data_IF_608042568490
#
_entry.id   IF_608042568490
#
_cell.length_a   1.000
_cell.length_b   1.000
_cell.length_c   1.000
_cell.angle_alpha   90.00
_cell.angle_beta   90.00
_cell.angle_gamma   90.00
#
_symmetry.space_group_name_H-M   'P 1'
#
loop_
_entity.id
_entity.type
_entity.pdbx_description
1 polymer ?
#
# COMPACT_ATOMS: atom_id res chain seq x y z
N UNK A 1 9.33 31.36 22.91
CA UNK A 1 8.88 32.14 21.45
C UNK A 1 10.05 31.48 20.15
N UNK A 2 11.21 31.79 20.55
CA UNK A 2 12.02 31.29 19.04
C UNK A 2 11.54 29.90 18.70
N UNK A 3 11.52 29.15 19.53
CA UNK A 3 11.40 27.83 19.04
C UNK A 3 9.94 27.55 18.34
N UNK A 4 8.42 28.24 18.82
CA UNK A 4 7.33 28.08 18.22
C UNK A 4 7.25 29.12 17.50
N UNK A 5 8.38 30.26 17.08
CA UNK A 5 8.61 31.07 15.93
C UNK A 5 9.08 30.25 14.79
N UNK A 6 10.18 29.09 15.07
CA UNK A 6 10.66 27.74 14.24
C UNK A 6 9.88 27.16 13.85
N UNK A 7 8.66 26.98 14.66
CA UNK A 7 7.49 25.88 14.34
C UNK A 7 6.62 26.30 13.74
N UNK A 8 6.60 27.32 13.81
CA UNK A 8 5.36 28.24 12.71
C UNK A 8 5.87 28.47 11.33
N UNK A 9 7.50 28.85 11.70
CA UNK A 9 8.10 29.16 9.97
C UNK A 9 8.51 27.70 9.22
N UNK A 10 8.69 26.31 9.91
CA UNK A 10 8.26 25.19 9.80
C UNK A 10 7.15 24.48 8.77
N UNK A 11 6.31 24.92 9.72
CA UNK A 11 4.79 24.74 9.36
C UNK A 11 4.46 25.49 8.19
N UNK A 12 4.77 27.08 8.03
CA UNK A 12 4.02 27.37 6.92
C UNK A 12 5.12 27.11 5.47
N UNK A 13 6.43 27.01 5.30
CA UNK A 13 7.37 26.66 4.32
C UNK A 13 6.99 25.59 3.72
N UNK A 14 6.18 25.83 2.15
CA UNK A 14 6.14 24.33 1.25
C UNK A 14 7.30 23.98 1.07
N UNK A 15 7.63 22.80 0.88
CA UNK A 15 8.15 22.32 -0.35
C UNK A 15 8.12 22.47 -1.66
N UNK A 16 8.78 22.56 -2.74
CA UNK A 16 8.58 22.68 -4.29
C UNK A 16 7.22 21.79 -4.99
N UNK A 17 7.38 20.48 -4.41
CA UNK A 17 6.02 19.62 -4.45
C UNK A 17 5.08 20.13 -3.80
N UNK A 18 4.83 20.39 -2.42
CA UNK A 18 3.89 21.06 -1.84
C UNK A 18 3.59 22.25 -2.08
N UNK A 19 4.27 23.04 -2.78
CA UNK A 19 4.05 24.54 -3.19
C UNK A 19 3.05 24.29 -4.51
N UNK A 20 3.48 23.05 -5.54
CA UNK A 20 2.61 22.75 -6.73
C UNK A 20 2.04 22.34 -6.51
N UNK A 21 1.60 21.60 -5.51
CA UNK A 21 0.03 21.50 -5.01
C UNK A 21 -0.72 22.57 -4.49
N UNK A 22 -0.42 23.00 -4.10
CA UNK A 22 -1.02 24.48 -3.72
C UNK A 22 -1.45 25.36 -5.12
N UNK A 23 -0.71 25.79 -5.60
CA UNK A 23 -0.86 26.01 -7.33
C UNK A 23 -2.00 25.17 -8.17
N UNK A 24 -1.87 24.07 -8.32
CA UNK A 24 -2.91 23.52 -8.67
C UNK A 24 -4.45 23.79 -8.14
N UNK A 25 -4.08 23.38 -7.19
CA UNK A 25 -5.48 23.16 -5.78
C UNK A 25 -6.20 24.85 -6.04
N UNK A 26 -5.01 25.99 -5.97
CA UNK A 26 -6.05 27.20 -5.56
C UNK A 26 -6.41 27.28 -7.43
N UNK A 27 -6.07 26.84 -8.60
CA UNK A 27 -6.45 27.08 -10.07
C UNK A 27 -8.27 26.15 -10.55
N UNK A 28 -7.46 24.52 -9.29
CA UNK A 28 -8.80 24.01 -9.50
C UNK A 28 -10.15 24.33 -8.57
N UNK A 29 -9.68 25.12 -7.64
CA UNK A 29 -10.79 25.55 -6.53
C UNK A 29 -11.58 26.94 -7.16
N UNK A 30 -10.77 27.49 -7.95
CA UNK A 30 -11.66 28.55 -9.25
C UNK A 30 -12.64 28.13 -10.76
N UNK A 31 -11.76 27.19 -10.94
CA UNK A 31 -12.15 26.34 -12.32
C UNK A 31 -13.29 25.50 -11.81
N UNK A 32 -13.26 24.15 -10.95
CA UNK A 32 -14.36 23.59 -10.46
C UNK A 32 -14.81 22.66 -11.26
N UNK A 33 -14.26 22.62 -12.72
CA UNK A 33 -14.81 21.77 -13.83
C UNK A 33 -14.98 20.07 -13.68
N UNK A 34 -14.02 19.48 -12.00
CA UNK A 34 -13.81 18.10 -12.00
C UNK A 34 -14.54 18.23 -10.89
N UNK A 35 -15.38 18.79 -10.12
CA UNK A 35 -15.90 18.87 -9.14
C UNK A 35 -16.32 16.93 -8.85
N UNK A 36 -17.06 16.64 -9.81
CA UNK A 36 -18.28 15.11 -10.05
C UNK A 36 -17.02 14.20 -10.10
N UNK A 37 -15.67 14.51 -10.10
CA UNK A 37 -14.43 13.39 -10.89
C UNK A 37 -14.21 12.20 -9.76
N UNK A 38 -14.25 12.81 -8.26
CA UNK A 38 -13.73 12.00 -7.32
C UNK A 38 -13.86 12.66 -5.85
N UNK A 39 -13.23 12.13 -4.86
CA UNK A 39 -13.48 12.83 -3.64
C UNK A 39 -12.30 14.27 -3.06
N UNK A 40 -11.60 14.13 -4.35
CA UNK A 40 -10.62 14.85 -4.08
C UNK A 40 -11.19 16.42 -4.26
N UNK A 41 -11.84 16.33 -5.39
CA UNK A 41 -12.37 17.95 -5.50
C UNK A 41 -13.51 18.26 -4.71
N UNK A 42 -14.37 17.67 -4.42
CA UNK A 42 -15.63 17.67 -3.04
C UNK A 42 -14.73 18.69 -1.76
N UNK A 43 -13.24 17.68 -1.45
CA UNK A 43 -12.68 17.83 -0.19
C UNK A 43 -11.72 18.92 -0.50
N UNK A 44 -11.65 19.24 -1.55
CA UNK A 44 -10.73 20.79 -2.03
C UNK A 44 -11.33 21.93 -1.91
N UNK A 45 -12.71 22.20 -2.18
CA UNK A 45 -13.88 23.28 -2.23
C UNK A 45 -14.35 23.60 -1.15
N UNK A 46 -13.86 23.11 -0.27
CA UNK A 46 -14.45 22.78 1.32
C UNK A 46 -12.99 23.86 1.77
N UNK A 47 -11.77 24.39 1.16
CA UNK A 47 -10.83 25.21 1.53
C UNK A 47 -10.81 26.40 0.94
N UNK A 48 -10.30 27.50 1.51
CA UNK A 48 -9.68 28.78 0.88
C UNK A 48 -8.11 28.81 0.46
N UNK A 49 -7.72 28.15 1.35
CA UNK A 49 -5.85 27.97 1.38
C UNK A 49 -5.31 26.61 1.67
N UNK A 50 -4.46 26.26 1.23
CA UNK A 50 -3.79 24.57 0.74
C UNK A 50 -3.10 24.90 2.02
N UNK A 51 -2.58 24.84 2.93
CA UNK A 51 -1.74 24.70 4.11
C UNK A 51 -1.51 22.84 4.01
N UNK A 52 0.26 22.98 4.40
CA UNK A 52 0.93 21.70 4.38
C UNK A 52 0.01 20.10 4.53
N UNK A 53 -0.81 20.43 6.14
CA UNK A 53 -1.42 19.51 6.36
C UNK A 53 -2.85 18.72 5.15
N UNK A 54 -3.04 19.52 4.44
CA UNK A 54 -4.27 19.86 3.86
C UNK A 54 -3.80 19.26 2.46
N UNK A 55 -2.62 19.43 2.44
CA UNK A 55 -1.79 18.98 0.76
C UNK A 55 -1.46 17.54 1.04
N UNK A 56 -0.81 16.93 2.42
CA UNK A 56 -0.25 15.64 2.43
C UNK A 56 -2.03 14.79 2.55
N UNK A 57 -3.18 15.28 3.03
CA UNK A 57 -4.19 14.79 2.78
C UNK A 57 -4.50 14.55 1.63
N UNK A 58 -4.98 15.75 0.68
CA UNK A 58 -5.64 15.67 -0.63
C UNK A 58 -4.79 14.70 -1.29
N UNK A 59 -3.48 14.68 -0.90
CA UNK A 59 -2.26 13.81 -1.93
C UNK A 59 -2.83 12.13 -1.77
N UNK A 60 -3.35 12.09 -0.38
CA UNK A 60 -3.22 10.60 0.24
C UNK A 60 -4.81 10.26 -0.07
N UNK A 61 -5.56 11.08 -0.04
CA UNK A 61 -7.55 10.67 -0.43
C UNK A 61 -7.40 11.09 -2.29
N UNK A 62 -6.36 11.64 -3.15
CA UNK A 62 -6.23 11.57 -4.70
C UNK A 62 -5.63 9.31 -5.16
N UNK A 63 -6.88 8.94 -5.76
CA UNK A 63 -6.34 7.38 -5.98
C UNK A 63 -6.01 7.73 -7.82
N UNK A 64 -4.79 8.90 -7.83
CA UNK A 64 -4.23 8.75 -8.97
C UNK A 64 -4.89 8.46 -10.54
N UNK A 65 -5.92 8.69 -10.68
CA UNK A 65 -7.18 7.90 -11.38
C UNK A 65 -7.07 8.57 -13.15
N UNK A 66 -6.50 9.95 -13.29
CA UNK A 66 -6.29 10.44 -14.46
C UNK A 66 -7.03 11.46 -15.36
N UNK A 67 -8.29 11.36 -14.70
CA UNK A 67 -9.91 11.68 -15.07
C UNK A 67 -9.72 13.09 -15.51
N UNK A 68 -9.13 14.19 -14.34
CA UNK A 68 -8.98 15.35 -13.84
C UNK A 68 -8.01 16.19 -15.04
N UNK A 69 -6.53 15.16 -15.27
CA UNK A 69 -5.61 15.42 -16.32
C UNK A 69 -6.06 15.69 -17.42
N UNK A 70 -7.22 14.42 -17.99
CA UNK A 70 -7.43 14.21 -19.42
C UNK A 70 -8.66 15.59 -19.66
N UNK A 71 -9.40 15.58 -18.78
CA UNK A 71 -10.64 16.34 -18.95
C UNK A 71 -10.10 17.91 -18.77
N UNK A 72 -9.15 18.23 -18.38
CA UNK A 72 -8.42 19.79 -18.10
C UNK A 72 -8.32 20.20 -19.08
N UNK A 73 -8.66 21.33 -19.55
CA UNK A 73 -8.24 22.89 -20.80
C UNK A 73 -7.18 23.30 -20.07
N UNK A 74 -6.46 23.27 -18.69
CA UNK A 74 -4.97 23.86 -18.42
C UNK A 74 -4.03 22.64 -18.54
N UNK A 75 -4.30 21.10 -18.66
CA UNK A 75 -3.23 20.69 -19.16
C UNK A 75 -2.25 20.58 -19.66
N UNK A 76 -0.86 20.19 -19.53
CA UNK A 76 0.22 20.77 -20.51
C UNK A 76 -0.37 20.32 -22.25
N UNK A 77 -0.17 21.12 -23.07
CA UNK A 77 0.95 22.18 -22.74
C UNK A 77 0.58 23.00 -22.74
N UNK A 78 -0.64 23.61 -22.02
CA UNK A 78 -0.95 25.00 -21.90
C UNK A 78 0.04 25.75 -20.73
N UNK A 79 0.05 27.08 -21.35
CA UNK A 79 1.18 27.40 -19.97
C UNK A 79 0.65 27.40 -18.50
N UNK A 80 -0.11 27.53 -18.19
CA UNK A 80 -0.79 26.99 -16.63
C UNK A 80 -0.20 25.43 -15.94
N UNK A 81 0.06 24.75 -17.36
CA UNK A 81 0.71 23.13 -16.97
C UNK A 81 -0.27 22.57 -16.40
N UNK A 82 -1.20 22.64 -15.72
CA UNK A 82 -1.90 22.05 -14.45
C UNK A 82 -1.85 20.63 -14.38
N UNK A 83 -1.17 19.60 -13.42
CA UNK A 83 -0.84 18.27 -13.70
C UNK A 83 -1.32 17.90 -12.39
N UNK A 84 -2.50 17.66 -11.44
CA UNK A 84 -3.41 17.50 -10.80
C UNK A 84 -2.64 16.08 -10.09
N UNK A 85 -2.59 14.69 -11.21
CA UNK A 85 -1.88 13.38 -10.97
C UNK A 85 -0.86 13.18 -10.49
N UNK A 86 0.25 14.59 -11.41
CA UNK A 86 1.67 14.51 -10.49
C UNK A 86 1.83 14.94 -9.25
N UNK A 87 1.34 16.39 -9.48
CA UNK A 87 1.44 16.82 -8.07
C UNK A 87 1.12 16.22 -7.12
N UNK A 88 -0.07 15.52 -6.89
CA UNK A 88 -0.54 14.75 -5.57
C UNK A 88 0.34 13.38 -5.30
N UNK A 89 1.36 12.95 -6.76
CA UNK A 89 2.04 12.15 -6.64
C UNK A 89 3.24 12.78 -5.61
N UNK A 90 3.76 13.62 -6.38
CA UNK A 90 4.92 14.23 -5.43
C UNK A 90 4.98 14.33 -4.17
N UNK A 91 3.70 14.81 -3.77
CA UNK A 91 3.23 15.11 -2.56
C UNK A 91 2.74 14.45 -1.08
N UNK A 92 2.46 12.98 -2.13
CA UNK A 92 2.36 11.92 -1.08
C UNK A 92 3.68 11.05 -1.30
N UNK A 93 4.66 11.37 -2.18
CA UNK A 93 6.11 10.81 -1.60
C UNK A 93 6.79 11.11 -0.87
N UNK A 94 6.46 12.20 -0.39
CA UNK A 94 7.29 13.30 0.64
C UNK A 94 6.35 12.93 1.98
N UNK A 95 4.86 12.94 1.97
CA UNK A 95 4.08 12.24 2.65
C UNK A 95 4.59 11.33 3.51
N UNK A 96 4.83 10.16 2.59
CA UNK A 96 5.66 8.82 3.47
C UNK A 96 6.67 9.07 3.80
N UNK A 97 7.54 9.96 3.39
CA UNK A 97 8.82 9.99 4.08
C UNK A 97 8.87 10.76 5.50
N UNK A 98 8.61 12.14 5.30
CA UNK A 98 7.77 12.62 6.53
C UNK A 98 7.11 11.87 7.80
N UNK A 99 6.16 10.60 7.73
CA UNK A 99 5.50 10.00 8.73
C UNK A 99 6.25 8.27 8.72
N UNK A 100 7.66 8.30 8.18
CA UNK A 100 8.16 7.40 8.47
C UNK A 100 8.47 7.76 9.94
N UNK A 101 8.45 5.95 10.39
CA UNK A 101 9.17 5.59 11.96
C UNK A 101 10.23 4.66 12.06
N UNK A 102 11.36 4.86 12.46
CA UNK A 102 12.15 6.08 12.41
C UNK A 102 12.15 6.98 11.52
N UNK A 103 12.17 8.35 12.20
CA UNK A 103 12.39 9.38 11.13
C UNK A 103 13.55 9.33 10.07
N UNK A 104 14.53 8.80 10.39
CA UNK A 104 15.86 8.39 9.36
C UNK A 104 15.22 7.62 8.38
N UNK A 105 14.29 6.31 8.47
CA UNK A 105 14.28 5.63 7.59
C UNK A 105 13.37 5.96 6.34
N UNK A 106 13.17 7.34 6.64
CA UNK A 106 12.07 8.21 5.56
C UNK A 106 13.01 7.89 3.82
N UNK A 107 14.57 7.52 4.17
CA UNK A 107 15.86 7.66 3.39
C UNK A 107 15.46 5.80 2.78
N UNK A 108 15.05 5.00 3.02
CA UNK A 108 14.58 4.03 2.52
C UNK A 108 13.01 3.90 1.22
N UNK A 109 12.72 4.85 1.68
CA UNK A 109 11.29 5.45 0.75
C UNK A 109 12.20 6.30 -0.38
N UNK A 110 13.47 6.54 -0.50
CA UNK A 110 13.88 7.13 -1.70
C UNK A 110 14.26 6.11 -2.53
N UNK A 111 14.96 4.76 -1.70
CA UNK A 111 15.67 3.89 -2.17
C UNK A 111 15.40 2.79 -2.30
N UNK A 112 13.93 2.77 -2.43
CA UNK A 112 13.01 1.88 -2.03
C UNK A 112 13.18 0.25 -3.16
N UNK A 113 13.51 0.77 -4.56
CA UNK A 113 14.15 -0.41 -4.89
C UNK A 113 15.17 -1.18 -4.89
N UNK A 114 16.78 -0.60 -4.31
CA UNK A 114 17.59 -1.01 -3.80
C UNK A 114 17.17 -1.72 -2.70
N UNK A 115 16.60 -1.25 -1.73
CA UNK A 115 15.77 -1.80 -0.52
C UNK A 115 15.26 -2.95 -0.75
N UNK A 116 14.48 -3.09 -1.49
CA UNK A 116 13.78 -4.38 -1.72
C UNK A 116 14.68 -5.14 -2.31
N UNK A 117 15.60 -4.84 -2.92
CA UNK A 117 16.28 -5.86 -3.71
C UNK A 117 17.44 -6.30 -2.94
N UNK A 118 18.02 -5.87 -2.08
CA UNK A 118 18.54 -6.54 -0.80
C UNK A 118 17.85 -7.01 0.09
N UNK A 119 16.74 -6.54 0.63
CA UNK A 119 16.08 -7.33 1.43
C UNK A 119 15.59 -8.82 1.13
N UNK A 120 15.41 -8.94 -0.45
CA UNK A 120 14.91 -9.96 -1.16
C UNK A 120 16.31 -11.34 -1.01
N UNK A 121 17.54 -10.06 -1.13
CA UNK A 121 18.83 -11.47 -1.75
C UNK A 121 19.40 -11.48 -0.26
N UNK A 122 19.52 -10.78 0.80
CA UNK A 122 19.51 -11.03 1.94
C UNK A 122 18.32 -12.49 2.89
N UNK A 123 17.53 -11.96 2.79
CA UNK A 123 16.19 -13.15 3.10
C UNK A 123 16.33 -14.10 2.34
N UNK A 124 16.81 -14.28 0.65
CA UNK A 124 17.08 -15.71 0.16
C UNK A 124 18.19 -15.95 0.48
N UNK A 125 19.79 -15.63 0.79
CA UNK A 125 20.48 -15.97 1.21
C UNK A 125 20.62 -16.60 2.34
N UNK A 126 19.54 -15.77 3.80
CA UNK A 126 19.87 -16.30 4.79
C UNK A 126 19.32 -17.70 5.23
N UNK A 127 17.77 -17.81 4.45
CA UNK A 127 17.01 -19.11 4.34
C UNK A 127 17.80 -20.31 4.02
N UNK A 128 18.91 -20.06 2.75
CA UNK A 128 19.03 -21.15 1.73
C UNK A 128 20.37 -21.61 2.54
N UNK A 129 21.26 -20.11 3.34
CA UNK A 129 22.14 -21.15 4.52
C UNK A 129 21.63 -21.77 5.74
N UNK A 130 20.65 -21.65 6.04
CA UNK A 130 20.18 -22.01 7.49
C UNK A 130 19.47 -23.30 7.31
N UNK A 131 19.08 -23.80 5.78
CA UNK A 131 18.48 -24.87 5.34
C UNK A 131 19.77 -25.93 5.46
N UNK A 132 20.59 -25.58 4.79
CA UNK A 132 22.41 -25.67 5.11
C UNK A 132 22.87 -26.24 6.23
N UNK A 133 22.62 -25.20 7.15
CA UNK A 133 23.30 -25.15 8.37
C UNK A 133 22.32 -26.60 9.23
N UNK A 134 21.19 -26.42 9.27
CA UNK A 134 19.97 -27.41 9.90
C UNK A 134 20.08 -28.73 9.39
N UNK A 135 20.00 -28.74 8.54
CA UNK A 135 19.81 -30.37 7.86
C UNK A 135 21.00 -31.26 6.88
N UNK A 136 22.11 -30.09 6.84
CA UNK A 136 23.42 -30.53 6.06
C UNK A 136 23.18 -30.68 4.60
N UNK A 137 22.30 -30.85 4.23
CA UNK A 137 21.34 -30.05 2.73
C UNK A 137 20.27 -29.61 2.15
N UNK A 138 20.36 -29.11 0.87
CA UNK A 138 19.47 -28.68 0.84
C UNK A 138 17.77 -29.82 -0.34
N UNK A 139 18.69 -30.26 -0.22
CA UNK A 139 17.82 -31.99 -0.83
C UNK A 139 17.95 -32.59 -0.11
N UNK A 140 16.82 -33.56 0.33
CA UNK A 140 16.87 -34.57 1.53
C UNK A 140 15.39 -35.44 0.65
N UNK A 141 15.38 -36.33 1.27
CA UNK A 141 14.50 -37.90 1.29
C UNK A 141 12.92 -36.79 1.39
N UNK A 142 11.80 -37.51 0.87
CA UNK A 142 10.21 -36.58 0.76
C UNK A 142 9.85 -37.04 2.38
N UNK A 143 9.69 -35.74 2.79
CA UNK A 143 9.33 -35.40 4.53
C UNK A 143 7.42 -35.47 4.42
N UNK A 144 6.64 -36.30 3.64
CA UNK A 144 5.31 -35.73 3.73
C UNK A 144 4.91 -34.78 3.69
N UNK A 145 5.74 -33.58 3.22
CA UNK A 145 4.84 -32.60 3.57
C UNK A 145 4.84 -31.64 5.02
N UNK A 146 6.02 -32.39 5.62
CA UNK A 146 6.59 -31.68 6.86
C UNK A 146 7.63 -31.10 7.09
N UNK A 147 7.16 -29.68 6.73
CA UNK A 147 8.14 -28.60 6.70
C UNK A 147 8.94 -28.33 8.05
N UNK A 148 7.66 -28.52 9.34
CA UNK A 148 8.53 -28.53 10.48
C UNK A 148 9.94 -29.07 10.50
N UNK A 149 10.12 -30.52 10.41
CA UNK A 149 11.09 -30.86 10.25
C UNK A 149 12.09 -30.25 9.79
N UNK A 150 12.17 -28.91 8.66
CA UNK A 150 13.25 -28.46 7.95
C UNK A 150 13.43 -27.10 9.24
N UNK A 151 12.32 -26.39 9.23
CA UNK A 151 12.61 -25.53 10.36
C UNK A 151 11.39 -25.46 11.29
N UNK A 152 11.98 -25.68 12.40
CA UNK A 152 11.31 -25.84 13.69
C UNK A 152 10.06 -24.68 13.72
N UNK A 153 8.83 -24.92 14.52
CA UNK A 153 7.61 -24.11 14.08
C UNK A 153 8.20 -22.51 14.97
N UNK A 154 8.93 -22.76 16.68
CA UNK A 154 9.11 -21.77 17.22
C UNK A 154 9.88 -21.19 16.34
N UNK A 155 10.76 -21.70 15.70
CA UNK A 155 11.81 -20.74 14.77
C UNK A 155 11.05 -19.73 14.05
N UNK A 156 9.82 -20.60 13.17
CA UNK A 156 9.61 -19.72 12.31
C UNK A 156 8.58 -18.48 13.10
N UNK A 157 7.94 -18.94 14.17
CA UNK A 157 6.97 -18.07 14.65
C UNK A 157 8.01 -16.70 15.65
N UNK A 158 8.79 -16.98 15.75
CA UNK A 158 10.05 -15.78 16.36
C UNK A 158 10.47 -15.14 15.28
N UNK A 159 10.76 -15.52 14.50
CA UNK A 159 11.63 -14.51 13.26
C UNK A 159 10.19 -13.97 12.70
N UNK A 160 9.59 -14.38 11.95
CA UNK A 160 8.44 -13.94 11.15
C UNK A 160 7.26 -12.60 12.47
N UNK A 161 6.85 -13.37 13.36
CA UNK A 161 6.49 -12.97 14.44
C UNK A 161 6.84 -11.76 14.85
N UNK A 162 8.54 -11.71 15.01
CA UNK A 162 9.05 -10.64 15.50
C UNK A 162 8.85 -9.16 14.34
N UNK A 163 9.07 -9.66 13.09
CA UNK A 163 9.83 -8.67 12.68
C UNK A 163 8.14 -8.45 12.22
N UNK A 164 6.88 -9.29 12.20
CA UNK A 164 5.40 -8.62 11.90
C UNK A 164 5.03 -7.20 12.63
N UNK A 165 5.26 -7.72 13.63
CA UNK A 165 5.02 -7.04 15.23
C UNK A 165 5.81 -5.55 14.85
N UNK A 166 7.28 -6.14 14.57
CA UNK A 166 7.39 -4.44 14.56
C UNK A 166 6.82 -3.58 13.03
N UNK A 167 7.30 -4.49 12.29
CA UNK A 167 6.43 -3.89 10.82
C UNK A 167 4.99 -2.84 10.90
N UNK A 168 4.30 -3.55 11.64
CA UNK A 168 3.13 -2.84 11.72
C UNK A 168 3.19 -1.86 12.82
N UNK A 169 3.87 -1.69 13.89
CA UNK A 169 3.94 -0.91 14.93
C UNK A 169 4.60 0.27 14.51
N UNK A 170 5.58 0.06 13.10
CA UNK A 170 6.20 1.10 12.90
C UNK A 170 5.36 1.80 11.60
N UNK A 171 4.38 1.18 11.22
CA UNK A 171 3.73 1.66 9.93
C UNK A 171 2.00 2.32 10.64
N UNK A 172 1.83 1.52 11.88
CA UNK A 172 0.70 2.14 12.86
C UNK A 172 1.46 3.58 13.26
N UNK A 173 2.83 3.69 13.46
CA UNK A 173 3.18 4.47 14.38
C UNK A 173 2.76 6.33 13.42
N UNK A 174 3.67 6.10 12.03
CA UNK A 174 3.28 6.67 11.19
C UNK A 174 1.85 7.43 10.60
N UNK A 175 0.87 6.10 10.85
CA UNK A 175 -0.27 6.54 10.31
C UNK A 175 -0.99 7.58 11.27
N UNK A 176 -0.71 6.97 12.31
CA UNK A 176 -1.70 7.67 13.98
C UNK A 176 -0.70 9.16 13.83
N UNK A 177 0.54 9.39 13.62
CA UNK A 177 1.71 10.38 13.27
C UNK A 177 0.70 11.28 12.10
N UNK A 178 0.17 11.29 11.03
CA UNK A 178 -0.41 11.36 9.91
C UNK A 178 -1.95 11.95 9.98
N UNK A 179 -2.83 11.06 11.36
CA UNK A 179 -4.02 11.01 11.56
C UNK A 179 -4.19 12.47 12.44
N UNK A 180 -2.98 12.75 13.04
CA UNK A 180 -3.06 13.60 14.42
C UNK A 180 -2.79 15.02 13.46
N UNK A 181 -1.97 15.32 12.56
CA UNK A 181 -1.90 15.95 11.63
C UNK A 181 -2.84 16.88 10.67
N UNK A 182 -3.57 15.87 10.08
CA UNK A 182 -4.31 16.16 9.65
C UNK A 182 -5.79 16.59 9.98
N UNK A 183 -6.01 16.60 11.60
CA UNK A 183 -6.72 17.47 12.05
C UNK A 183 -8.23 16.99 11.47
N UNK A 184 -8.58 15.50 12.16
CA UNK A 184 -9.81 15.04 11.15
C UNK A 184 -11.64 15.11 12.27
N UNK A 185 -11.31 15.44 12.95
CA UNK A 185 -11.94 15.41 14.21
C UNK A 185 -12.07 14.22 14.77
N UNK A 186 -13.64 13.96 15.18
CA UNK A 186 -14.08 12.57 16.38
C UNK A 186 -15.04 12.14 14.64
N UNK A 187 -14.56 10.86 14.57
CA UNK A 187 -15.62 9.96 13.49
C UNK A 187 -16.44 9.17 14.58
N UNK A 188 -17.93 8.88 13.74
CA UNK A 188 -19.08 8.77 14.41
C UNK A 188 -18.95 7.06 13.74
N UNK A 189 -19.66 5.85 13.89
CA UNK A 189 -19.84 5.00 13.63
C UNK A 189 -20.07 4.54 12.11
N UNK A 190 -21.26 5.86 11.76
CA UNK A 190 -21.59 5.94 10.10
C UNK A 190 -20.49 6.00 8.92
N UNK A 191 -19.76 7.02 9.99
CA UNK A 191 -18.05 7.71 8.84
C UNK A 191 -16.95 6.71 8.83
N UNK A 192 -17.11 5.54 9.81
CA UNK A 192 -16.35 4.61 9.78
C UNK A 192 -16.63 3.18 9.19
N UNK A 193 -17.96 3.24 8.87
CA UNK A 193 -18.77 2.62 7.83
C UNK A 193 -18.70 2.77 6.31
N UNK A 194 -18.83 3.91 6.35
CA UNK A 194 -18.59 4.78 5.04
C UNK A 194 -17.01 4.57 4.35
N UNK A 195 -16.28 5.03 5.26
CA UNK A 195 -14.89 4.69 4.61
C UNK A 195 -14.44 3.81 4.71
N UNK A 196 -15.07 2.90 5.56
CA UNK A 196 -14.57 1.31 5.65
C UNK A 196 -15.18 0.58 3.39
N UNK A 197 -16.55 0.89 3.70
CA UNK A 197 -16.69 0.76 2.45
C UNK A 197 -16.60 1.00 1.54
N UNK A 198 -15.88 2.48 1.28
CA UNK A 198 -15.64 3.06 0.09
C UNK A 198 -14.30 2.21 0.11
N UNK A 199 -13.37 2.22 0.97
CA UNK A 199 -11.87 1.24 1.32
C UNK A 199 -12.04 -0.16 0.17
N UNK A 200 -13.04 -1.07 0.66
CA UNK A 200 -13.69 -2.28 0.67
C UNK A 200 -13.60 -2.73 -0.75
N UNK A 201 -14.68 -1.68 -1.50
CA UNK A 201 -15.25 -1.29 -2.89
C UNK A 201 -14.02 -0.83 -3.86
N UNK A 202 -13.47 -0.11 -3.13
CA UNK A 202 -12.14 1.23 -4.05
C UNK A 202 -12.82 1.55 -4.76
N UNK A 203 -13.81 2.45 -4.17
CA UNK A 203 -15.26 3.28 -4.55
C UNK A 203 -14.39 4.45 -6.04
N UNK A 204 -13.47 4.95 -5.38
CA UNK A 204 -12.66 5.98 -6.56
C UNK A 204 -11.98 5.81 -7.23
N UNK A 205 -11.45 4.25 -7.39
CA UNK A 205 -11.18 4.19 -8.56
C UNK A 205 -12.41 3.73 -9.91
N UNK A 206 -13.33 4.06 -9.94
CA UNK A 206 -14.30 4.14 -10.62
C UNK A 206 -14.29 5.65 -11.56
N UNK A 207 -13.71 6.36 -10.73
CA UNK A 207 -13.42 7.47 -11.61
C UNK A 207 -14.70 8.73 -11.23
N UNK A 208 -15.32 8.50 -10.17
CA UNK A 208 -16.57 9.28 -10.46
C UNK A 208 -17.90 8.50 -10.75
N UNK A 209 -17.99 8.61 -12.12
CA UNK A 209 -18.57 8.20 -13.19
C UNK A 209 -18.81 6.81 -13.29
N UNK A 210 -18.33 6.20 -12.76
CA UNK A 210 -18.61 4.47 -12.52
C UNK A 210 -17.99 3.70 -13.86
N UNK A 211 -17.07 4.55 -14.68
CA UNK A 211 -16.19 3.82 -15.94
C UNK A 211 -14.92 3.64 -15.59
N UNK A 212 -14.23 3.88 -14.46
CA UNK A 212 -13.27 3.21 -14.38
C UNK A 212 -12.37 4.77 -13.90
N UNK A 213 -11.12 4.43 -14.35
CA UNK A 213 -9.49 5.38 -14.19
C UNK A 213 -8.47 5.29 -16.00
N UNK A 214 -7.81 6.55 -16.40
CA UNK A 214 -7.32 6.50 -17.23
C UNK A 214 -5.91 5.78 -16.88
N UNK A 215 -4.88 5.23 -17.85
CA UNK A 215 -4.19 4.52 -18.04
C UNK A 215 -3.28 4.96 -19.26
N UNK A 216 -2.95 4.33 -20.37
CA UNK A 216 -2.05 4.92 -20.92
C UNK A 216 -2.33 6.23 -21.70
N UNK A 217 -3.96 6.10 -22.23
CA UNK A 217 -4.64 7.11 -22.94
C UNK A 217 -5.96 8.13 -22.53
N UNK A 218 -6.92 8.41 -22.65
CA UNK A 218 -8.17 8.86 -22.33
C UNK A 218 -9.06 8.24 -22.02
N UNK A 219 -9.06 6.88 -22.79
CA UNK A 219 -10.26 5.70 -22.54
C UNK A 219 -10.40 5.86 -20.95
N UNK A 220 -11.47 5.46 -20.88
CA UNK A 220 -12.23 5.02 -19.19
C UNK A 220 -11.40 3.22 -19.13
N UNK A 221 -11.34 2.62 -17.68
CA UNK A 221 -11.41 1.03 -18.02
C UNK A 221 -10.93 0.94 -16.51
N UNK A 222 -11.73 0.35 -16.18
CA UNK A 222 -11.95 -0.48 -14.62
C UNK A 222 -11.13 -1.53 -14.54
N UNK A 223 -9.98 -2.17 -15.05
CA UNK A 223 -8.64 -2.75 -14.80
C UNK A 223 -8.27 -2.18 -13.95
N UNK A 224 -7.53 -1.44 -13.32
CA UNK A 224 -6.79 -0.62 -12.40
C UNK A 224 -7.48 -1.11 -11.14
N UNK A 225 -9.08 -1.10 -11.01
CA UNK A 225 -9.99 -1.18 -9.85
C UNK A 225 -9.94 -2.98 -9.50
N UNK A 226 -9.64 -3.79 -10.60
CA UNK A 226 -10.25 -5.22 -10.91
C UNK A 226 -9.04 -5.92 -10.23
N UNK A 227 -7.89 -5.36 -10.64
CA UNK A 227 -6.59 -6.26 -10.25
C UNK A 227 -6.38 -5.82 -9.00
N UNK A 228 -6.45 -4.27 -8.62
CA UNK A 228 -6.58 -4.23 -7.47
C UNK A 228 -7.36 -5.18 -6.34
N UNK A 229 -8.82 -5.44 -6.62
CA UNK A 229 -9.71 -5.95 -5.89
C UNK A 229 -8.76 -7.91 -6.14
N UNK A 230 -8.17 -8.22 -7.43
CA UNK A 230 -7.26 -9.46 -6.96
C UNK A 230 -6.31 -9.10 -6.21
N UNK A 231 -5.26 -8.17 -5.94
CA UNK A 231 -3.91 -8.10 -4.92
C UNK A 231 -4.60 -7.90 -3.96
N UNK A 232 -6.11 -7.14 -3.25
CA UNK A 232 -6.39 -6.83 -1.77
C UNK A 232 -6.88 -7.93 -1.76
N UNK A 233 -7.48 -8.63 -2.56
CA UNK A 233 -8.76 -9.87 -1.69
C UNK A 233 -7.80 -11.16 -2.02
N UNK A 234 -6.76 -11.32 -2.72
CA UNK A 234 -5.34 -12.58 -2.69
C UNK A 234 -5.08 -12.32 -1.61
N UNK A 235 -4.50 -11.17 -1.06
CA UNK A 235 -3.49 -10.94 0.56
C UNK A 235 -4.09 -11.20 1.28
N UNK A 236 -5.90 -10.62 1.58
CA UNK A 236 -6.36 -11.06 2.89
C UNK A 236 -6.61 -12.22 2.63
N UNK A 237 -6.58 -13.19 1.31
CA UNK A 237 -7.24 -14.75 1.99
C UNK A 237 -5.61 -15.43 2.18
N UNK A 238 -4.67 -15.04 1.88
CA UNK A 238 -3.65 -15.64 2.15
C UNK A 238 -3.43 -15.26 3.82
N UNK A 239 -3.59 -13.90 3.84
CA UNK A 239 -3.80 -13.88 5.86
C UNK A 239 -4.55 -14.41 6.37
N UNK A 240 -6.04 -14.59 5.70
CA UNK A 240 -6.67 -15.67 6.74
C UNK A 240 -6.31 -17.12 6.60
N UNK A 241 -5.80 -17.80 5.63
CA UNK A 241 -5.04 -18.83 5.57
C UNK A 241 -3.81 -19.21 7.00
N UNK A 242 -3.00 -18.18 6.85
CA UNK A 242 -1.98 -17.71 8.17
C UNK A 242 -3.09 -17.76 9.12
N UNK A 243 -4.05 -17.37 9.62
CA UNK A 243 -5.28 -16.57 11.04
C UNK A 243 -5.46 -18.18 11.43
N UNK A 244 -6.07 -18.91 10.19
CA UNK A 244 -6.73 -20.22 10.32
C UNK A 244 -5.45 -21.54 11.25
N UNK A 245 -4.55 -21.18 9.96
CA UNK A 245 -3.97 -21.89 10.32
C UNK A 245 -3.04 -22.10 11.92
N UNK A 246 -3.18 -20.86 12.35
CA UNK A 246 -2.85 -20.24 13.96
C UNK A 246 -3.52 -20.84 15.00
N UNK A 247 -4.79 -20.46 14.41
CA UNK A 247 -5.61 -20.95 15.22
C UNK A 247 -5.63 -22.88 15.38
N UNK A 248 -5.92 -23.18 14.27
CA UNK A 248 -5.72 -24.65 14.12
C UNK A 248 -4.84 -25.09 14.92
N UNK A 249 -3.22 -24.25 15.20
CA UNK A 249 -1.89 -24.83 16.18
C UNK A 249 -2.71 -24.85 17.56
N UNK A 250 -2.74 -23.54 17.60
CA UNK A 250 -2.21 -23.07 19.12
C UNK A 250 -3.74 -23.38 19.78
N UNK A 251 -4.88 -23.14 19.23
CA UNK A 251 -6.10 -23.46 19.75
C UNK A 251 -6.39 -25.07 19.79
N UNK A 252 -6.28 -25.53 18.98
CA UNK A 252 -7.40 -26.91 18.14
C UNK A 252 -6.30 -27.70 18.38
N UNK A 253 -5.11 -27.70 18.48
CA UNK A 253 -3.49 -28.47 18.24
C UNK A 253 -3.71 -29.23 17.23
N UNK A 254 -4.34 -28.56 15.90
CA UNK A 254 -3.99 -29.41 14.63
C UNK A 254 -2.89 -28.69 13.84
N UNK A 255 -1.65 -29.54 13.65
CA UNK A 255 -0.63 -29.35 13.24
C UNK A 255 -0.40 -29.39 11.33
N UNK A 256 0.22 -28.77 11.17
CA UNK A 256 0.65 -29.11 10.02
C UNK A 256 1.48 -29.97 9.62
N UNK A 257 1.64 -31.07 8.64
CA UNK A 257 1.39 -31.22 7.35
C UNK A 257 -0.83 -30.60 6.57
N UNK A 258 -1.26 -29.74 6.89
CA UNK A 258 -2.55 -29.83 6.55
C UNK A 258 -3.10 -30.58 5.10
N UNK A 259 -4.34 -31.35 4.60
CA UNK A 259 -4.94 -31.89 3.64
C UNK A 259 -5.15 -30.65 2.18
N UNK A 260 -5.22 -30.89 1.19
CA UNK A 260 -5.34 -29.91 0.12
C UNK A 260 -6.80 -29.15 0.29
N UNK A 261 -7.76 -29.68 0.63
CA UNK A 261 -9.13 -29.24 0.69
C UNK A 261 -9.43 -28.54 2.54
N UNK A 262 -8.18 -28.55 3.44
CA UNK A 262 -8.00 -27.91 4.65
C UNK A 262 -8.54 -26.50 4.32
N UNK A 263 -9.18 -25.85 5.32
CA UNK A 263 -9.24 -24.30 5.26
C UNK A 263 -7.88 -23.65 4.61
N UNK A 264 -7.26 -23.78 5.76
CA UNK A 264 -5.64 -22.77 5.65
C UNK A 264 -5.44 -23.14 3.71
N UNK A 265 -5.37 -23.84 3.52
CA UNK A 265 -4.76 -24.35 2.14
C UNK A 265 -5.54 -24.08 0.75
N UNK A 266 -7.00 -24.07 1.40
CA UNK A 266 -7.99 -23.37 0.25
C UNK A 266 -7.83 -21.97 0.11
N UNK A 267 -7.85 -21.58 0.98
CA UNK A 267 -7.65 -19.70 1.28
C UNK A 267 -6.15 -19.27 0.92
N UNK A 268 -5.17 -20.15 1.07
CA UNK A 268 -4.41 -20.04 0.69
C UNK A 268 -3.83 -20.17 -1.01
N UNK A 269 -4.13 -21.21 -1.43
CA UNK A 269 -4.25 -21.24 -2.64
C UNK A 269 -5.14 -20.38 -3.84
N UNK A 270 -6.06 -19.98 -3.27
CA UNK A 270 -7.70 -18.90 -3.56
C UNK A 270 -6.48 -17.59 -3.65
N UNK A 271 -6.05 -17.20 -2.49
CA UNK A 271 -5.64 -16.06 -2.23
C UNK A 271 -4.07 -15.91 -3.35
N UNK A 272 -3.32 -16.92 -3.11
CA UNK A 272 -2.24 -17.27 -4.50
C UNK A 272 -2.68 -16.67 -5.34
N UNK A 273 -3.84 -17.47 -6.09
CA UNK A 273 -3.84 -17.04 -7.27
C UNK A 273 -4.16 -15.48 -7.92
N UNK A 274 -5.42 -14.79 -6.87
CA UNK A 274 -5.08 -13.43 -6.80
C UNK A 274 -4.31 -12.57 -6.90
N UNK A 275 -2.99 -13.10 -6.00
CA UNK A 275 -1.76 -12.13 -6.15
C UNK A 275 -0.80 -12.69 -7.06
N UNK A 276 -0.93 -13.68 -8.15
CA UNK A 276 -0.46 -13.73 -9.12
C UNK A 276 -1.46 -12.59 -9.99
N UNK A 277 -2.97 -12.56 -10.27
CA UNK A 277 -3.54 -11.84 -11.71
C UNK A 277 -3.57 -10.29 -10.83
N UNK A 278 -3.76 -10.17 -9.73
CA UNK A 278 -4.04 -8.90 -9.68
C UNK A 278 -2.11 -7.98 -9.44
N UNK A 279 -1.20 -8.67 -9.06
CA UNK A 279 0.05 -8.14 -9.48
C UNK A 279 0.49 -8.13 -10.59
N UNK A 280 0.15 -9.05 -11.44
CA UNK A 280 0.53 -9.03 -12.83
C UNK A 280 0.08 -8.28 -13.54
N UNK A 281 -1.21 -7.62 -13.30
CA UNK A 281 -2.12 -7.21 -14.36
C UNK A 281 -2.13 -5.57 -13.71
N UNK A 282 -1.34 -5.26 -12.53
CA UNK A 282 -0.83 -3.68 -12.28
C UNK A 282 0.45 -3.31 -12.49
N UNK A 283 1.14 -4.56 -12.70
CA UNK A 283 2.34 -4.00 -13.44
C UNK A 283 2.49 -3.79 -14.48
N UNK A 284 1.52 -4.74 -15.02
CA UNK A 284 1.29 -4.36 -16.86
C UNK A 284 1.04 -2.73 -17.35
N UNK A 285 -0.37 -2.47 -16.41
CA UNK A 285 -0.52 -1.02 -16.16
C UNK A 285 0.59 -0.20 -15.53
N UNK A 286 1.25 -0.08 -14.74
CA UNK A 286 2.39 0.34 -14.36
C UNK A 286 3.02 0.32 -15.78
N UNK A 287 3.77 -0.58 -16.35
CA UNK A 287 4.42 -0.18 -17.63
C UNK A 287 3.98 0.74 -18.47
N UNK A 288 2.41 0.27 -19.08
CA UNK A 288 1.92 1.51 -20.16
C UNK A 288 1.37 2.49 -19.48
N UNK A 289 1.42 3.10 -18.67
CA UNK A 289 1.09 3.94 -17.52
C UNK A 289 1.65 5.48 -18.26
N UNK A 290 0.21 6.30 -18.95
CA UNK A 290 1.29 7.89 -19.73
C UNK A 290 2.27 8.11 -18.68
N UNK A 291 3.48 8.78 -19.35
CA UNK A 291 4.32 9.44 -18.29
C UNK A 291 3.59 10.85 -17.87
N UNK A 292 2.57 11.63 -18.43
CA UNK A 292 2.20 12.34 -17.60
C UNK A 292 1.27 12.04 -15.65
N UNK A 293 1.00 10.36 -16.15
CA UNK A 293 0.88 10.18 -14.73
C UNK A 293 1.41 9.59 -13.74
N UNK A 294 1.39 10.97 -12.72
CA UNK A 294 1.96 10.35 -11.74
C UNK A 294 3.71 10.75 -11.11
N UNK A 295 4.25 10.35 -10.63
CA UNK A 295 5.95 10.34 -10.90
C UNK A 295 6.24 9.23 -10.96
N UNK A 296 7.33 9.61 -12.00
CA UNK A 296 8.56 8.82 -11.86
C UNK A 296 9.43 7.77 -11.13
N UNK A 297 9.96 9.07 -10.04
CA UNK A 297 10.52 8.12 -8.80
C UNK A 297 9.62 7.30 -8.03
N UNK A 298 8.75 7.08 -8.11
CA UNK A 298 7.48 6.32 -7.39
C UNK A 298 7.68 5.20 -8.09
N UNK A 299 8.00 4.77 -9.18
CA UNK A 299 8.18 3.41 -10.01
C UNK A 299 8.95 2.43 -9.73
N UNK A 300 10.50 2.57 -8.88
CA UNK A 300 10.90 1.79 -8.18
C UNK A 300 10.45 0.88 -6.99
N UNK A 301 9.66 1.45 -6.55
CA UNK A 301 9.02 1.22 -5.06
C UNK A 301 7.65 0.76 -5.35
N UNK A 302 6.91 1.04 -6.70
CA UNK A 302 5.89 0.43 -6.52
C UNK A 302 5.96 -0.89 -7.47
N UNK A 303 6.76 -1.32 -8.44
CA UNK A 303 7.33 -2.26 -9.51
C UNK A 303 7.84 -2.82 -8.30
N UNK A 304 8.70 -2.67 -7.65
CA UNK A 304 9.66 -3.98 -6.15
C UNK A 304 8.59 -4.59 -5.84
N UNK A 305 7.77 -3.57 -5.08
CA UNK A 305 6.73 -4.13 -3.94
C UNK A 305 5.66 -4.49 -4.89
N UNK A 306 4.80 -4.89 -6.44
CA UNK A 306 4.19 -5.55 -7.02
C UNK A 306 4.79 -6.99 -7.35
N UNK A 307 6.59 -6.79 -7.17
CA UNK A 307 7.24 -7.85 -7.37
C UNK A 307 7.11 -8.97 -6.25
N UNK A 308 7.00 -8.39 -5.29
CA UNK A 308 7.80 -9.23 -4.01
C UNK A 308 5.85 -9.76 -3.75
N UNK A 309 4.67 -8.85 -4.33
CA UNK A 309 3.97 -9.77 -4.07
C UNK A 309 3.49 -11.34 -4.68
N UNK A 310 3.41 -10.69 -6.08
CA UNK A 310 3.97 -11.93 -7.20
C UNK A 310 4.80 -13.19 -6.49
N UNK A 311 5.64 -13.01 -6.91
CA UNK A 311 6.57 -13.80 -6.40
C UNK A 311 6.68 -14.74 -4.82
N UNK A 312 6.25 -13.77 -3.89
CA UNK A 312 5.63 -14.24 -2.78
C UNK A 312 4.80 -15.47 -2.92
N UNK A 313 3.44 -15.37 -4.02
CA UNK A 313 2.56 -16.32 -4.41
C UNK A 313 2.53 -16.93 -5.06
N UNK A 314 3.50 -16.77 -5.86
CA UNK A 314 4.13 -17.90 -6.90
C UNK A 314 5.36 -18.81 -6.42
N UNK A 315 6.24 -18.95 -5.23
CA UNK A 315 6.83 -19.39 -4.61
C UNK A 315 6.30 -20.29 -3.65
N UNK A 316 5.01 -19.57 -3.19
CA UNK A 316 4.32 -20.34 -2.21
C UNK A 316 3.64 -21.99 -2.64
N UNK A 317 2.78 -21.36 -3.90
CA UNK A 317 1.64 -22.44 -5.15
C UNK A 317 3.36 -23.33 -5.55
N UNK A 318 4.01 -23.05 -5.80
CA UNK A 318 5.33 -23.69 -6.01
C UNK A 318 5.70 -24.94 -4.77
N UNK A 319 6.38 -23.93 -3.46
CA UNK A 319 5.68 -24.62 -2.87
C UNK A 319 4.83 -25.94 -2.23
N UNK A 320 3.84 -25.55 -2.20
CA UNK A 320 2.21 -26.80 -2.43
C UNK A 320 2.67 -27.25 -3.30
N UNK A 321 2.90 -27.44 -4.28
CA UNK A 321 2.91 -28.58 -5.45
C UNK A 321 3.79 -28.98 -5.33
N UNK A 322 5.25 -28.53 -4.66
CA UNK A 322 6.39 -29.56 -4.78
C UNK A 322 6.92 -30.13 -3.03
N UNK A 323 5.51 -29.92 -2.17
CA UNK A 323 6.14 -30.12 -0.52
C UNK A 323 6.27 -31.59 -0.16
N UNK A 324 5.77 -32.39 -1.32
CA UNK A 324 5.78 -34.05 -1.18
C UNK A 324 7.02 -34.12 -1.63
N UNK A 325 7.93 -33.91 -1.91
CA UNK A 325 9.23 -33.84 -3.20
C UNK A 325 10.47 -33.21 -2.12
N UNK A 326 11.71 -34.40 -2.79
CA UNK A 326 12.82 -34.13 -1.85
C UNK A 326 13.48 -32.01 -2.48
N UNK A 327 12.83 -31.91 -3.35
CA UNK A 327 12.91 -30.16 -3.22
C UNK A 327 12.77 -29.19 -1.87
N UNK A 328 11.92 -29.28 -1.50
CA UNK A 328 10.83 -29.30 -0.78
C UNK A 328 11.63 -27.76 -0.10
N UNK A 329 12.93 -28.53 0.23
CA UNK A 329 13.67 -27.19 1.39
C UNK A 329 14.36 -26.22 0.40
N UNK A 330 14.16 -26.54 -0.50
CA UNK A 330 14.67 -25.36 -1.56
C UNK A 330 13.38 -24.52 -1.92
N UNK A 331 12.18 -25.27 -2.20
CA UNK A 331 11.04 -24.29 -2.68
C UNK A 331 10.57 -23.06 -1.42
N UNK A 332 10.69 -23.96 0.18
CA UNK A 332 10.70 -23.35 1.34
C UNK A 332 11.63 -22.35 1.70
N UNK A 333 12.87 -22.79 1.61
CA UNK A 333 13.83 -21.47 1.92
C UNK A 333 13.69 -20.30 0.70
N UNK A 334 13.26 -20.95 -0.54
CA UNK A 334 12.75 -19.48 -1.44
C UNK A 334 11.63 -18.79 -0.95
N UNK A 335 10.48 -19.32 -0.60
CA UNK A 335 9.36 -19.09 -0.08
C UNK A 335 9.48 -18.12 0.79
N UNK A 336 9.75 -18.24 2.06
CA UNK A 336 10.17 -17.73 3.34
C UNK A 336 11.04 -16.47 3.43
N UNK A 337 12.25 -17.15 2.18
CA UNK A 337 13.09 -15.59 1.76
C UNK A 337 12.25 -14.46 1.05
N UNK A 338 11.65 -14.60 0.49
CA UNK A 338 10.58 -13.47 -0.22
C UNK A 338 9.80 -13.12 0.90
N UNK A 339 9.01 -13.86 1.56
CA UNK A 339 8.09 -13.64 2.82
C UNK A 339 8.67 -12.52 3.42
N UNK A 340 9.97 -12.90 4.02
CA UNK A 340 11.04 -12.13 5.19
C UNK A 340 10.90 -10.75 4.26
N UNK A 341 11.38 -11.03 3.36
CA UNK A 341 11.75 -9.02 2.04
C UNK A 341 10.61 -8.55 2.40
N UNK A 342 9.29 -9.42 2.30
CA UNK A 342 8.15 -8.84 2.23
C UNK A 342 7.80 -7.84 3.19
N UNK A 343 7.76 -8.56 4.52
CA UNK A 343 7.56 -8.11 5.82
C UNK A 343 8.49 -7.05 5.98
N UNK A 344 9.83 -7.09 5.70
CA UNK A 344 11.16 -6.20 6.30
C UNK A 344 10.68 -4.67 5.73
N UNK A 345 9.97 -4.90 4.47
CA UNK A 345 9.87 -3.92 3.40
C UNK A 345 8.74 -3.18 3.66
N UNK A 346 7.89 -3.56 4.36
CA UNK A 346 6.34 -3.46 4.22
C UNK A 346 5.99 -2.06 5.00
N UNK A 347 6.79 -1.69 6.03
CA UNK A 347 6.38 -0.22 6.57
C UNK A 347 7.34 1.09 5.75
N UNK A 348 7.83 0.46 4.49
CA UNK A 348 8.46 1.63 4.24
C UNK A 348 8.57 1.59 2.50
N UNK A 349 7.32 0.41 2.09
CA UNK A 349 7.19 0.47 0.78
C UNK A 349 5.84 0.92 0.47
N UNK A 350 4.97 0.64 -0.75
CA UNK A 350 4.18 1.05 -1.00
C UNK A 350 2.78 0.30 -0.85
N UNK A 351 3.38 -0.39 0.15
CA UNK A 351 1.99 -1.45 1.05
C UNK A 351 1.01 -0.08 2.06
N UNK A 352 1.76 1.17 2.66
CA UNK A 352 1.64 2.10 3.66
C UNK A 352 0.57 2.75 3.09
N UNK A 353 0.69 2.83 1.38
CA UNK A 353 -0.48 3.30 0.68
C UNK A 353 -1.82 3.33 1.37
N UNK A 354 -2.11 2.14 1.45
CA UNK A 354 -3.41 1.50 1.81
C UNK A 354 -4.06 2.13 2.89
N UNK A 355 -3.23 2.33 4.31
CA UNK A 355 -3.25 2.78 6.01
C UNK A 355 -3.74 4.39 5.88
N UNK A 356 -2.55 5.26 5.15
CA UNK A 356 -3.00 6.79 4.93
C UNK A 356 -3.77 6.71 4.16
N UNK A 357 -4.38 5.60 3.01
CA UNK A 357 -5.44 6.42 2.12
C UNK A 357 -6.53 6.05 2.95
N UNK A 358 -6.85 4.96 4.02
CA UNK A 358 -8.33 4.66 4.44
C UNK A 358 -7.76 5.87 5.65
N UNK A 359 -7.32 6.33 6.36
CA UNK A 359 -7.05 7.43 7.20
C UNK A 359 -7.21 8.90 6.49
N UNK A 360 -7.39 9.32 5.13
CA UNK A 360 -7.80 10.43 4.71
C UNK A 360 -9.33 10.24 4.00
N UNK A 361 -9.75 8.91 3.65
CA UNK A 361 -10.98 8.69 3.51
C UNK A 361 -11.84 8.82 4.83
N UNK A 362 -11.53 8.19 5.80
CA UNK A 362 -12.35 8.56 6.89
C UNK A 362 -12.50 10.09 7.05
N UNK A 363 -11.22 10.66 7.07
CA UNK A 363 -11.62 12.40 6.93
C UNK A 363 -12.49 12.79 6.43
N UNK A 364 -12.56 12.55 5.24
CA UNK A 364 -13.18 12.77 3.64
C UNK A 364 -15.17 12.41 4.62
N UNK A 365 -15.13 11.01 4.63
CA UNK A 365 -16.30 11.01 5.46
C UNK A 365 -16.44 11.86 6.40
N UNK A 366 -15.68 12.68 7.56
CA UNK A 366 -16.37 13.76 8.72
C UNK A 366 -16.35 14.53 8.26
N UNK A 367 -15.55 15.42 7.32
CA UNK A 367 -15.92 16.61 6.86
C UNK A 367 -17.01 16.46 5.79
N UNK A 368 -17.52 15.59 4.97
CA UNK A 368 -19.08 15.67 4.28
C UNK A 368 -20.01 15.91 5.14
N UNK A 369 -19.90 15.34 6.83
CA UNK A 369 -21.01 15.56 7.66
C UNK A 369 -21.14 17.03 7.65
N UNK A 370 -19.85 17.88 8.17
CA UNK A 370 -20.30 18.99 8.78
C UNK A 370 -20.17 19.87 7.83
N UNK A 371 -20.28 19.49 6.23
CA UNK A 371 -20.63 20.72 5.20
C UNK A 371 -19.91 21.77 5.14
N UNK A 372 -20.00 23.11 4.66
CA UNK A 372 -18.81 23.79 4.34
C UNK A 372 -19.28 24.71 5.95
N UNK A 373 -19.53 24.32 6.72
CA UNK A 373 -20.00 25.71 8.13
C UNK A 373 -18.36 25.42 8.95
N UNK A 374 -17.29 24.74 8.46
CA UNK A 374 -15.74 25.29 9.09
C UNK A 374 -15.41 26.60 9.56
N UNK A 375 -16.25 27.57 8.99
CA UNK A 375 -16.00 29.27 9.19
C UNK A 375 -16.48 29.63 10.66
N UNK A 376 -17.34 28.66 11.26
CA UNK A 376 -17.91 29.24 13.03
C UNK A 376 -17.78 28.63 14.13
N UNK A 377 -16.65 28.08 14.41
CA UNK A 377 -16.48 27.68 16.24
C UNK A 377 -15.42 28.21 15.95
N UNK A 378 -15.20 29.61 16.31
CA UNK A 378 -14.47 30.11 17.40
C UNK A 378 -14.97 29.75 18.84
N UNK A 379 -13.63 28.86 19.58
CA UNK A 379 -13.43 28.72 20.66
C UNK A 379 -12.17 29.08 20.97
#
# INVERSE_FOLDING_TARGET
MKQLEKLIIEATVLTEPEAEVERVMQVCNACRYCEGFCAVFPAMTQRLEFGKADIHYLANLCHNCGACLHACQYAPPHEFAINVPKAMAQARLETYQQYAQPAAFGALYRRAGITVALALIVGLTLFLLLTMALKGSLIHPPLAGDFYQIFPHSLLAWMFGSVFVLAIGLLMAGVIRFWREISPGVPRSVEIAEASHNALTLKYLDGGHGKGCNEADDAFTLLRRRFHHFTFYGFMLCFAATVVATGYHYVAGWEAPYPFFSLPVMLGTLGGIGLLIGPAGLLWLNLRRSPLHGDARQKPMDRGFILLLFLTSLTGLALLAGRDTSGMGILLALHLGVVMALFLTLPYGKFAHGFFRCAALLKWAVEKRRGKHAGDTGN
#
